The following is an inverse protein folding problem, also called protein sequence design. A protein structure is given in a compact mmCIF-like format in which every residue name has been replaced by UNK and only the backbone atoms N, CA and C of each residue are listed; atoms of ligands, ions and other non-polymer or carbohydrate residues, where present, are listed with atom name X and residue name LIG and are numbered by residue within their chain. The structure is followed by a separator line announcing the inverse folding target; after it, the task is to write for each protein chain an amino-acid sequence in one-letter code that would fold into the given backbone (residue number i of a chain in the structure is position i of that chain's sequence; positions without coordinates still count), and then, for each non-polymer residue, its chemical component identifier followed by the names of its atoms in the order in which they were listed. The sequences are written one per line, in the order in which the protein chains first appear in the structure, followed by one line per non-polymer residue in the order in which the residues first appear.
data_IF_611765603244
#
_entry.id   IF_611765603244
#
_cell.length_a   1.000
_cell.length_b   1.000
_cell.length_c   1.000
_cell.angle_alpha   90.00
_cell.angle_beta   90.00
_cell.angle_gamma   90.00
#
_symmetry.space_group_name_H-M   'P 1'
#
loop_
_entity.id
_entity.type
_entity.pdbx_description
1 polymer ?
#
# COMPACT_ATOMS: atom_id res chain seq x y z
N UNK A 1 40.98 8.56 -8.30
CA UNK A 1 39.60 9.16 -7.46
C UNK A 1 38.65 9.45 -7.89
N UNK A 2 37.97 8.39 -9.00
CA UNK A 2 36.94 8.71 -9.78
C UNK A 2 35.79 7.53 -9.14
N UNK A 3 35.97 6.27 -8.90
CA UNK A 3 35.77 5.04 -8.48
C UNK A 3 35.00 4.80 -7.03
N UNK A 4 35.68 5.98 -6.29
CA UNK A 4 35.24 5.87 -4.76
C UNK A 4 33.94 6.92 -4.90
N UNK A 5 34.08 7.56 -5.42
CA UNK A 5 32.43 8.62 -5.83
C UNK A 5 31.16 8.06 -5.95
N UNK A 6 31.21 6.80 -7.20
CA UNK A 6 30.12 6.41 -7.86
C UNK A 6 29.58 5.59 -6.04
N UNK A 7 30.61 4.53 -5.50
CA UNK A 7 30.17 3.80 -4.34
C UNK A 7 29.37 4.25 -3.01
N UNK A 8 30.27 5.95 -3.09
CA UNK A 8 29.02 6.66 -2.05
C UNK A 8 27.94 6.84 -2.29
N UNK A 9 27.71 7.18 -3.48
CA UNK A 9 26.00 7.25 -3.68
C UNK A 9 25.09 6.86 -3.44
N UNK A 10 25.30 5.48 -4.14
CA UNK A 10 24.38 4.18 -3.52
C UNK A 10 24.06 4.19 -2.64
N UNK A 11 24.74 4.01 -1.08
CA UNK A 11 24.07 4.30 -0.10
C UNK A 11 23.05 5.06 0.55
N UNK A 12 23.46 6.43 0.02
CA UNK A 12 22.43 7.54 -0.33
C UNK A 12 20.99 7.10 -0.54
N UNK A 13 20.49 6.43 -1.13
CA UNK A 13 19.13 6.04 -2.74
C UNK A 13 18.44 4.64 -1.85
N UNK A 14 19.03 3.81 -1.04
CA UNK A 14 19.06 2.65 -0.02
C UNK A 14 17.76 3.26 1.06
N UNK A 15 17.73 4.65 1.83
CA UNK A 15 16.71 5.37 2.64
C UNK A 15 15.36 5.51 1.46
N UNK A 16 15.13 5.33 0.20
CA UNK A 16 14.08 6.28 -0.14
C UNK A 16 13.17 4.71 -0.69
N UNK A 17 13.88 3.71 -0.66
CA UNK A 17 13.32 2.41 -1.47
C UNK A 17 12.98 1.62 0.41
N UNK A 18 13.41 2.50 1.52
CA UNK A 18 13.06 1.42 2.50
C UNK A 18 11.50 2.28 2.94
N UNK A 19 10.76 3.22 2.59
CA UNK A 19 9.41 4.07 3.31
C UNK A 19 8.20 3.09 2.41
N UNK A 20 8.76 3.02 1.03
CA UNK A 20 7.56 1.93 0.10
C UNK A 20 7.54 0.25 0.60
N UNK A 21 8.55 0.19 0.61
CA UNK A 21 8.55 -1.77 1.40
C UNK A 21 8.53 -1.77 2.99
N UNK A 22 8.26 -0.70 3.47
CA UNK A 22 7.70 -0.84 4.88
C UNK A 22 6.29 -0.52 4.81
N UNK A 23 5.53 0.54 3.83
CA UNK A 23 4.10 0.36 3.32
C UNK A 23 4.02 -0.44 2.95
N UNK A 24 4.07 -1.37 2.19
CA UNK A 24 3.96 -2.58 1.75
C UNK A 24 3.87 -3.70 2.45
N UNK A 25 4.65 -4.13 3.54
CA UNK A 25 5.08 -4.74 4.49
C UNK A 25 3.53 -4.24 5.23
N UNK A 26 3.53 -3.58 5.93
CA UNK A 26 2.30 -3.27 6.81
C UNK A 26 1.12 -3.25 6.23
N UNK A 27 0.51 -3.34 4.85
CA UNK A 27 -0.19 -4.03 4.27
C UNK A 27 -0.68 -5.23 4.45
N UNK A 28 0.79 -5.90 3.66
CA UNK A 28 0.92 -7.40 3.47
C UNK A 28 0.40 -8.23 4.80
N UNK A 29 0.70 -7.64 5.89
CA UNK A 29 0.45 -8.32 7.16
C UNK A 29 -0.70 -7.88 7.50
N UNK A 30 -1.30 -6.78 7.04
CA UNK A 30 -3.32 -6.40 6.97
C UNK A 30 -3.27 -8.27 6.10
N UNK A 31 -3.60 -8.08 4.96
CA UNK A 31 -3.81 -8.73 3.92
C UNK A 31 -3.48 -10.30 4.85
N UNK A 32 -2.47 -10.77 4.99
CA UNK A 32 -2.41 -12.03 5.58
C UNK A 32 -3.31 -12.32 6.82
N UNK A 33 -4.04 -11.35 7.55
CA UNK A 33 -5.02 -11.38 8.33
C UNK A 33 -6.57 -11.57 7.94
N UNK A 34 -6.73 -10.68 6.63
CA UNK A 34 -8.03 -10.59 6.14
C UNK A 34 -8.47 -12.18 5.85
N UNK A 35 -9.93 -12.18 6.08
CA UNK A 35 -10.66 -13.10 6.10
C UNK A 35 -10.93 -13.75 4.57
N UNK A 36 -11.77 -12.86 3.87
CA UNK A 36 -12.10 -12.93 2.53
C UNK A 36 -10.78 -12.80 1.74
N UNK A 37 -9.68 -12.86 1.53
CA UNK A 37 -8.52 -12.83 1.07
C UNK A 37 -8.28 -14.64 0.77
N UNK A 38 -9.05 -15.31 2.10
CA UNK A 38 -8.96 -16.60 1.76
C UNK A 38 -10.07 -17.58 1.33
N UNK A 39 -11.43 -16.57 1.90
CA UNK A 39 -12.20 -17.34 1.46
C UNK A 39 -12.50 -17.18 0.02
N UNK A 40 -12.23 -16.39 -0.83
CA UNK A 40 -11.53 -15.67 -2.03
C UNK A 40 -10.49 -16.56 -2.68
N UNK A 41 -10.14 -17.54 -2.24
CA UNK A 41 -8.13 -17.88 -2.34
C UNK A 41 -7.33 -16.87 -3.47
N UNK A 42 -7.38 -15.22 -2.87
CA UNK A 42 -6.96 -14.53 -3.75
C UNK A 42 -5.06 -14.43 -2.66
N UNK A 43 -4.63 -14.36 -3.12
CA UNK A 43 -3.07 -14.28 -2.82
C UNK A 43 -2.53 -12.89 -1.91
N UNK A 44 -2.38 -13.09 -0.37
CA UNK A 44 -2.16 -11.80 0.01
C UNK A 44 -1.37 -10.85 -0.74
N UNK A 45 -0.32 -11.17 -1.60
CA UNK A 45 0.89 -10.57 -2.29
C UNK A 45 0.17 -10.49 -3.50
N UNK A 46 -0.93 -10.43 -3.94
CA UNK A 46 -1.59 -10.08 -5.25
C UNK A 46 -2.55 -8.36 -4.73
N UNK A 47 -3.19 -9.28 -3.88
CA UNK A 47 -3.96 -7.78 -3.23
C UNK A 47 -2.82 -6.92 -2.64
N UNK A 48 -2.34 -6.97 -2.18
CA UNK A 48 -0.93 -6.52 -1.23
C UNK A 48 -0.44 -5.20 -2.66
N UNK A 49 -0.24 -5.86 -3.90
CA UNK A 49 0.55 -5.43 -4.94
C UNK A 49 -0.92 -4.16 -5.53
N UNK A 50 -1.82 -4.73 -5.62
CA UNK A 50 -2.92 -3.59 -6.03
C UNK A 50 -3.20 -3.06 -4.89
N UNK A 51 -3.80 -2.76 -3.55
CA UNK A 51 -3.79 -1.89 -2.80
C UNK A 51 -2.49 -0.85 -3.04
N UNK A 52 -1.67 -0.92 -2.60
CA UNK A 52 -0.24 -0.39 -2.77
C UNK A 52 -0.02 0.54 -4.02
N UNK A 53 -0.25 0.00 -5.21
CA UNK A 53 -0.22 0.74 -6.02
C UNK A 53 -1.44 1.65 -6.54
N UNK A 54 -2.68 1.03 -5.80
CA UNK A 54 -3.85 2.27 -6.13
C UNK A 54 -3.72 2.90 -5.16
N UNK A 55 -3.64 2.75 -4.10
CA UNK A 55 -3.75 4.02 -2.54
C UNK A 55 -2.08 4.56 -3.04
N UNK A 56 -1.29 4.48 -3.70
CA UNK A 56 -0.09 5.43 -4.22
C UNK A 56 -0.52 6.22 -5.32
N UNK A 57 -1.15 5.74 -6.02
CA UNK A 57 -1.50 6.88 -7.06
C UNK A 57 -2.40 8.09 -6.80
N UNK A 58 -3.18 7.89 -5.47
CA UNK A 58 -3.59 9.13 -4.79
C UNK A 58 -3.33 9.40 -3.67
N UNK A 59 -2.05 9.32 -3.40
CA UNK A 59 -0.70 9.80 -2.39
C UNK A 59 -0.55 10.91 -3.26
N UNK A 60 0.00 12.06 -2.27
CA UNK A 60 0.74 13.39 -2.30
C UNK A 60 2.07 13.40 -3.43
N UNK A 61 2.68 13.55 -4.18
CA UNK A 61 3.90 13.74 -5.05
C UNK A 61 4.03 13.06 -6.43
N UNK A 62 5.05 13.72 -7.41
CA UNK A 62 4.55 13.54 -9.13
C UNK A 62 5.36 12.59 -9.44
N UNK A 63 6.28 11.38 -8.20
CA UNK A 63 6.77 10.44 -8.90
C UNK A 63 7.52 9.81 -7.57
N UNK A 64 7.84 8.40 -8.14
CA UNK A 64 7.58 7.38 -6.89
C UNK A 64 8.96 7.84 -5.62
N UNK A 65 9.85 8.67 -6.34
CA UNK A 65 10.84 9.50 -5.08
C UNK A 65 10.57 10.55 -4.67
N UNK A 66 9.74 11.13 -5.16
CA UNK A 66 8.96 12.55 -4.28
C UNK A 66 8.91 12.52 -2.86
N UNK A 67 9.43 13.31 -2.07
CA UNK A 67 9.83 13.36 -0.83
C UNK A 67 8.41 13.00 -0.30
N UNK A 68 7.27 14.00 -0.31
CA UNK A 68 5.92 13.84 -0.10
C UNK A 68 5.68 12.66 -0.43
N UNK A 69 5.87 12.04 -1.76
CA UNK A 69 5.62 10.42 -1.73
C UNK A 69 6.44 10.01 -0.49
N UNK A 70 7.62 9.72 -0.06
CA UNK A 70 7.79 8.98 0.67
C UNK A 70 7.43 9.63 2.39
N UNK A 71 7.27 10.33 2.74
CA UNK A 71 6.36 10.73 3.50
C UNK A 71 5.19 10.08 3.67
N UNK A 72 4.49 10.46 2.65
CA UNK A 72 3.22 9.70 2.86
C UNK A 72 3.56 8.43 3.00
N UNK A 73 3.87 8.02 2.55
CA UNK A 73 4.34 5.96 2.79
C UNK A 73 4.37 5.35 4.24
N UNK A 74 5.35 6.89 4.85
CA UNK A 74 5.81 6.63 6.19
C UNK A 74 4.45 7.09 7.41
N UNK A 75 3.54 7.86 6.46
CA UNK A 75 2.05 8.44 7.18
C UNK A 75 1.05 7.01 6.99
N UNK A 76 0.96 6.86 6.04
CA UNK A 76 0.20 5.67 5.63
C UNK A 76 0.95 4.29 6.73
N UNK A 77 2.27 3.92 6.25
CA UNK A 77 2.12 2.54 7.60
C UNK A 77 2.01 2.79 8.68
N UNK A 78 2.44 4.18 9.81
CA UNK A 78 1.89 4.35 10.95
C UNK A 78 0.50 4.61 11.25
N UNK A 79 -0.46 4.26 10.19
CA UNK A 79 -1.61 4.62 10.26
C UNK A 79 -2.19 2.94 10.33
N UNK A 80 -1.51 2.38 9.49
CA UNK A 80 -1.87 0.79 9.79
C UNK A 80 -1.49 0.27 10.77
N UNK A 81 -0.17 0.47 11.13
CA UNK A 81 0.49 0.71 12.80
C UNK A 81 -0.19 0.62 13.89
N UNK A 82 -1.68 1.77 13.67
CA UNK A 82 -1.87 2.20 14.89
C UNK A 82 -2.44 1.28 15.75
N UNK A 83 -2.55 -0.13 15.38
CA UNK A 83 -3.37 -0.88 16.90
C UNK A 83 -2.50 -1.64 17.36
N UNK A 84 -1.16 -1.59 16.73
CA UNK A 84 -0.04 -1.78 17.49
C UNK A 84 1.05 -1.42 17.85
N UNK A 85 0.54 -0.12 18.45
CA UNK A 85 1.08 1.20 18.93
C UNK A 85 0.52 0.99 20.52
N UNK A 86 2.26 1.25 21.19
CA UNK A 86 1.82 1.09 22.38
C UNK A 86 1.37 2.08 23.45
N UNK A 87 1.06 3.62 22.42
CA UNK A 87 -0.06 4.70 23.17
C UNK A 87 -0.60 4.73 21.52
N UNK A 88 -1.67 4.08 21.52
CA UNK A 88 -2.79 4.29 20.56
C UNK A 88 -3.11 5.76 20.43
N UNK A 89 -3.48 6.26 21.42
CA UNK A 89 -4.14 7.73 21.58
C UNK A 89 -3.20 8.47 20.97
N UNK A 90 -1.71 8.74 21.80
CA UNK A 90 -0.67 9.62 21.05
C UNK A 90 0.12 9.56 20.03
N UNK A 91 -0.24 8.19 19.41
CA UNK A 91 -0.14 7.97 17.61
C UNK A 91 -1.52 8.59 16.96
N UNK A 92 -2.94 8.34 17.37
CA UNK A 92 -3.67 9.21 16.98
C UNK A 92 -3.19 10.82 16.55
N UNK A 93 -3.28 11.45 17.61
CA UNK A 93 -2.75 12.84 18.02
C UNK A 93 -1.59 13.17 16.78
N UNK A 94 -0.65 12.56 16.65
CA UNK A 94 0.27 12.60 16.36
C UNK A 94 0.03 12.14 14.48
N UNK A 95 -0.68 11.63 14.11
CA UNK A 95 -1.18 11.10 12.95
C UNK A 95 -1.84 11.98 12.19
N UNK A 96 -2.57 12.60 12.92
CA UNK A 96 -3.78 14.02 12.60
C UNK A 96 -2.59 14.97 12.13
N UNK A 97 -1.55 15.42 12.60
CA UNK A 97 -0.08 16.45 12.56
C UNK A 97 0.56 15.98 11.29
N UNK A 98 0.73 14.58 11.46
CA UNK A 98 1.45 14.16 9.90
C UNK A 98 1.22 14.17 8.50
N UNK A 99 -0.52 14.52 8.92
CA UNK A 99 -1.37 14.20 7.80
C UNK A 99 -1.59 15.66 7.63
N UNK A 100 -1.85 16.61 8.31
CA UNK A 100 -1.86 17.95 8.73
C UNK A 100 -3.07 18.46 9.09
N UNK A 101 -4.15 17.64 9.15
CA UNK A 101 -5.75 17.80 9.99
C UNK A 101 -5.85 16.31 10.25
N UNK A 102 -7.11 16.60 11.07
CA UNK A 102 -7.61 15.11 11.42
C UNK A 102 -8.47 14.87 10.27
N UNK A 103 -8.73 16.04 9.27
CA UNK A 103 -9.86 15.71 8.25
C UNK A 103 -8.76 15.12 6.94
N UNK A 104 -7.77 15.62 6.61
CA UNK A 104 -6.68 15.07 6.19
C UNK A 104 -6.16 13.13 6.50
N UNK A 105 -6.45 13.05 7.12
CA UNK A 105 -6.07 11.62 7.97
C UNK A 105 -7.41 11.04 7.94
N UNK A 106 -8.69 10.97 7.79
CA UNK A 106 -9.73 10.53 7.40
C UNK A 106 -10.07 10.29 5.66
N UNK A 107 -9.38 11.45 5.17
CA UNK A 107 -9.27 11.73 3.55
C UNK A 107 -8.02 10.58 3.25
N UNK A 108 -6.98 10.80 3.94
CA UNK A 108 -5.66 9.30 3.75
C UNK A 108 -6.50 8.00 4.24
N UNK A 109 -7.52 7.95 4.88
CA UNK A 109 -7.84 6.65 5.46
C UNK A 109 -8.83 5.92 4.02
N UNK A 110 -9.76 6.99 3.41
CA UNK A 110 -10.69 6.75 3.03
C UNK A 110 -10.12 5.98 1.86
N UNK A 111 -8.76 7.11 0.86
CA UNK A 111 -8.30 6.65 0.19
C UNK A 111 -7.69 5.09 0.38
N UNK A 112 -7.51 4.69 1.44
CA UNK A 112 -6.51 3.24 1.93
C UNK A 112 -8.23 2.42 1.50
N UNK A 113 -9.36 2.37 1.75
CA UNK A 113 -10.52 1.68 2.29
C UNK A 113 -10.73 1.67 1.09
N UNK A 114 -11.02 2.46 -0.10
CA UNK A 114 -11.51 3.01 -1.28
C UNK A 114 -10.50 1.91 -2.11
N UNK A 115 -9.70 2.02 -2.40
CA UNK A 115 -7.87 0.97 -2.73
C UNK A 115 -8.30 -0.17 -2.61
N UNK A 116 -8.58 -0.79 -1.19
CA UNK A 116 -9.20 -2.52 -0.70
C UNK A 116 -10.14 -2.48 -1.49
N UNK A 117 -11.09 -1.62 -1.84
CA UNK A 117 -12.37 -1.87 -2.76
C UNK A 117 -12.09 -2.37 -3.79
N UNK A 118 -11.78 -0.98 -4.16
CA UNK A 118 -11.68 -1.70 -6.23
C UNK A 118 -10.29 -2.40 -6.17
N UNK A 119 -9.44 -3.21 -5.52
CA UNK A 119 -9.03 -3.99 -5.72
C UNK A 119 -9.87 -5.52 -5.56
N UNK A 120 -10.70 -5.61 -4.59
CA UNK A 120 -11.54 -6.49 -4.64
C UNK A 120 -12.48 -6.60 -5.98
N UNK A 121 -12.98 -5.66 -6.51
CA UNK A 121 -13.58 -5.34 -7.73
C UNK A 121 -12.70 -6.14 -9.02
N UNK A 122 -11.79 -5.65 -8.77
CA UNK A 122 -11.06 -5.94 -9.78
C UNK A 122 -10.45 -7.68 -9.91
N UNK A 123 -10.70 -8.37 -8.56
CA UNK A 123 -10.38 -9.50 -8.95
C UNK A 123 -11.65 -10.40 -9.26
N UNK A 124 -12.92 -9.76 -8.63
CA UNK A 124 -14.23 -10.42 -8.93
C UNK A 124 -14.53 -10.71 -10.57
N UNK A 125 -13.96 -9.02 -10.96
CA UNK A 125 -14.09 -9.16 -12.44
C UNK A 125 -13.07 -10.10 -13.30
N UNK A 126 -11.87 -10.39 -12.62
CA UNK A 126 -10.83 -10.95 -12.99
C UNK A 126 -11.09 -12.94 -13.28
N UNK A 127 -12.00 -12.94 -12.13
CA UNK A 127 -12.61 -14.35 -11.88
C UNK A 127 -13.57 -14.84 -12.99
N UNK A 128 -14.63 -13.75 -13.15
CA UNK A 128 -15.53 -13.85 -13.90
C UNK A 128 -15.15 -14.40 -15.55
N UNK A 129 -14.27 -13.29 -16.06
CA UNK A 129 -13.68 -13.35 -17.16
C UNK A 129 -13.29 -14.58 -17.14
N UNK A 130 -11.99 -15.50 -16.23
CA UNK A 130 -11.94 -16.42 -16.48
C UNK A 130 -12.78 -17.68 -16.36
N UNK A 131 -13.50 -17.46 -15.71
CA UNK A 131 -14.71 -18.77 -16.33
C UNK A 131 -15.42 -18.93 -17.03
N UNK A 132 -15.47 -17.54 -18.02
CA UNK A 132 -16.07 -17.54 -19.26
C UNK A 132 -15.35 -18.07 -20.36
N UNK A 133 -14.08 -17.87 -20.56
CA UNK A 133 -13.01 -18.19 -21.37
C UNK A 133 -12.72 -19.52 -21.26
N UNK A 134 -12.74 -20.23 -19.96
CA UNK A 134 -12.67 -21.85 -19.80
C UNK A 134 -14.01 -22.80 -20.50
N UNK A 135 -15.37 -22.02 -19.89
CA UNK A 135 -16.33 -22.27 -20.64
C UNK A 135 -16.52 -22.25 -22.23
N UNK A 136 -16.08 -21.37 -22.84
CA UNK A 136 -15.81 -21.56 -24.45
C UNK A 136 -15.26 -22.40 -25.14
N UNK A 137 -13.42 -22.91 -24.02
CA UNK A 137 -12.59 -23.68 -24.84
C UNK A 137 -13.25 -25.16 -24.78
N UNK A 138 -13.80 -25.10 -23.62
CA UNK A 138 -14.47 -26.87 -23.26
C UNK A 138 -15.75 -27.29 -24.06
N UNK A 139 -16.33 -25.88 -25.14
CA UNK A 139 -17.33 -25.95 -26.31
C UNK A 139 -16.38 -26.39 -27.44
N UNK A 140 -15.55 -26.26 -27.84
CA UNK A 140 -14.42 -26.35 -28.93
C UNK A 140 -13.91 -28.04 -29.12
#
# INVERSE_FOLDING_TARGET
MKKLLLISLSALLLPACADKNQYEQAVLEQMQKEQDIKDYKITPEYMTKCVVETTSQKMPGLFPFDPKRLTAYRNYTKMLMLSKSSDPKKTLEELRTDFGSAKDLAEAHTNYTESLMECYSAVISESEEASKEEASKEKE
#
